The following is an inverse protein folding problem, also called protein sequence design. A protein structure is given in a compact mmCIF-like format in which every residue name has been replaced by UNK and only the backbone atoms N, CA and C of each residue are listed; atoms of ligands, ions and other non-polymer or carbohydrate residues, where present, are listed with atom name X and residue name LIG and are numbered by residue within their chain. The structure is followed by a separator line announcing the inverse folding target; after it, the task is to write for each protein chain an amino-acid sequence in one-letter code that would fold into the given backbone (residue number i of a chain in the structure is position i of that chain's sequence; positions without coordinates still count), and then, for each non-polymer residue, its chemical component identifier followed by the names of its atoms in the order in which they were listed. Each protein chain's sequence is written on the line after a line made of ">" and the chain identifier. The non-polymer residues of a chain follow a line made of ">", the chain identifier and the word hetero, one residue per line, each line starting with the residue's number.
data_IF_325943009866
#
_entry.id   IF_325943009866
#
_cell.length_a   1.000
_cell.length_b   1.000
_cell.length_c   1.000
_cell.angle_alpha   90.00
_cell.angle_beta   90.00
_cell.angle_gamma   90.00
#
_symmetry.space_group_name_H-M   'P 1'
#
loop_
_entity.id
_entity.type
_entity.pdbx_description
1 polymer ?
#
# COMPACT_ATOMS: atom_id res chain seq x y z
N UNK A 1 -32.92 55.92 28.95
CA UNK A 1 -33.00 54.33 28.82
C UNK A 1 -32.11 53.49 28.17
N UNK A 2 -31.03 53.17 28.03
CA UNK A 2 -30.26 52.92 26.95
C UNK A 2 -29.81 51.47 26.95
N UNK A 3 -30.51 50.49 26.21
CA UNK A 3 -30.35 49.38 26.22
C UNK A 3 -29.18 48.94 25.30
N UNK A 4 -28.38 48.71 26.64
CA UNK A 4 -26.57 48.23 25.70
C UNK A 4 -27.15 46.35 25.33
N UNK A 5 -26.93 45.89 24.14
CA UNK A 5 -27.24 44.91 23.45
C UNK A 5 -25.54 44.45 23.82
N UNK A 6 -25.31 43.31 23.81
CA UNK A 6 -24.36 42.07 24.76
C UNK A 6 -23.88 41.25 23.22
N UNK A 7 -22.30 41.48 23.32
CA UNK A 7 -22.06 40.58 21.74
C UNK A 7 -22.53 39.59 21.63
N UNK A 8 -22.66 38.95 20.86
CA UNK A 8 -23.29 37.10 20.15
C UNK A 8 -22.21 36.26 20.55
N UNK A 9 -22.00 35.45 21.00
CA UNK A 9 -21.10 34.36 21.38
C UNK A 9 -20.90 33.44 19.65
N UNK A 10 -20.93 34.08 18.38
CA UNK A 10 -20.82 33.34 17.94
C UNK A 10 -20.12 33.84 16.55
N UNK A 11 -19.05 34.56 16.99
CA UNK A 11 -18.08 34.58 15.83
C UNK A 11 -16.94 33.76 16.09
N UNK A 12 -16.96 33.00 17.39
CA UNK A 12 -15.38 31.83 17.34
C UNK A 12 -15.50 31.04 17.03
N UNK A 13 -16.91 30.29 16.12
CA UNK A 13 -17.18 28.84 15.21
C UNK A 13 -16.84 28.69 14.51
N UNK A 14 -17.05 29.96 13.60
CA UNK A 14 -16.89 29.74 11.82
C UNK A 14 -15.99 29.39 11.15
N UNK A 15 -14.53 29.91 11.67
CA UNK A 15 -13.28 29.73 11.18
C UNK A 15 -12.57 28.26 11.13
N UNK A 16 -12.97 28.01 12.70
CA UNK A 16 -12.40 26.07 12.68
C UNK A 16 -13.67 25.25 11.77
N UNK A 17 -14.55 25.58 11.45
CA UNK A 17 -15.64 24.64 10.63
C UNK A 17 -15.10 25.13 9.08
N UNK A 18 -14.82 25.69 8.77
CA UNK A 18 -14.33 26.51 7.13
C UNK A 18 -13.40 25.58 7.04
N UNK A 19 -11.99 26.16 8.04
CA UNK A 19 -10.46 25.02 8.08
C UNK A 19 -11.44 23.45 7.46
N UNK A 20 -11.75 23.23 8.33
CA UNK A 20 -12.19 21.62 8.95
C UNK A 20 -12.66 21.07 7.15
N UNK A 21 -13.68 22.25 6.35
CA UNK A 21 -14.16 21.66 5.25
C UNK A 21 -13.25 21.67 4.10
N UNK A 22 -12.36 22.75 4.28
CA UNK A 22 -11.36 22.84 3.01
C UNK A 22 -10.20 21.51 3.26
N UNK A 23 -9.90 20.94 4.50
CA UNK A 23 -9.44 19.81 4.87
C UNK A 23 -9.90 18.34 4.72
N UNK A 24 -10.89 18.51 4.34
CA UNK A 24 -12.01 17.21 4.04
C UNK A 24 -11.95 17.33 2.85
N UNK A 25 -12.01 18.40 1.92
CA UNK A 25 -12.44 18.76 0.57
C UNK A 25 -10.87 18.02 -0.05
N UNK A 26 -9.54 18.59 0.56
CA UNK A 26 -8.12 18.08 0.26
C UNK A 26 -7.87 16.53 0.36
N UNK A 27 -8.12 16.14 1.54
CA UNK A 27 -8.77 14.59 1.64
C UNK A 27 -9.35 13.92 0.71
N UNK A 28 -10.78 14.13 0.56
CA UNK A 28 -11.36 13.20 -0.84
C UNK A 28 -10.98 13.48 -2.02
N UNK A 29 -10.16 14.66 -2.21
CA UNK A 29 -9.39 14.87 -3.53
C UNK A 29 -8.61 13.99 -4.08
N UNK A 30 -7.62 12.94 -2.74
CA UNK A 30 -6.58 12.41 -2.72
C UNK A 30 -7.00 11.50 -3.46
N UNK A 31 -6.46 10.74 -4.26
CA UNK A 31 -6.65 8.89 -5.19
C UNK A 31 -5.78 8.28 -4.56
N UNK A 32 -4.51 8.50 -4.38
CA UNK A 32 -3.37 7.92 -3.77
C UNK A 32 -3.18 8.12 -2.53
N UNK A 33 -3.66 6.37 -2.08
CA UNK A 33 -3.12 5.99 -0.59
C UNK A 33 -2.01 6.25 0.28
N UNK A 34 -1.15 6.67 -0.45
CA UNK A 34 0.50 6.84 0.35
C UNK A 34 0.36 8.25 1.02
N UNK A 35 -0.25 9.48 -0.17
CA UNK A 35 -0.77 10.22 0.10
C UNK A 35 -1.65 10.51 1.04
N UNK A 36 -2.61 10.17 1.35
CA UNK A 36 -3.79 10.05 2.32
C UNK A 36 -3.34 10.71 3.56
N UNK A 37 -2.52 9.63 3.93
CA UNK A 37 -1.70 9.26 5.54
C UNK A 37 -1.18 10.43 5.60
N UNK A 38 -0.49 11.07 4.66
CA UNK A 38 0.15 12.70 4.67
C UNK A 38 -0.66 13.62 4.69
N UNK A 39 -1.36 13.97 4.23
CA UNK A 39 -2.71 14.64 4.01
C UNK A 39 -3.48 14.96 5.51
N UNK A 40 -4.06 13.35 6.27
CA UNK A 40 -4.65 13.47 7.24
C UNK A 40 -3.50 14.19 8.34
N UNK A 41 -2.37 13.46 8.41
CA UNK A 41 -1.52 14.23 9.22
C UNK A 41 -0.97 15.73 9.16
N UNK A 42 -1.06 16.12 7.74
CA UNK A 42 -0.82 17.68 7.49
C UNK A 42 -2.28 18.18 8.09
N UNK A 43 -3.46 18.24 7.92
CA UNK A 43 -4.51 18.45 7.66
C UNK A 43 -4.95 18.86 9.21
N UNK A 44 -4.78 17.42 10.20
CA UNK A 44 -5.02 17.40 11.76
C UNK A 44 -4.21 18.03 12.27
N UNK A 45 -2.51 18.46 11.79
CA UNK A 45 -1.71 19.81 12.27
C UNK A 45 -1.92 21.27 12.67
N UNK A 46 -2.72 21.53 11.59
CA UNK A 46 -2.95 22.38 10.99
C UNK A 46 -4.65 23.30 11.68
N UNK A 47 -5.50 22.08 11.58
CA UNK A 47 -6.76 22.11 12.45
C UNK A 47 -6.60 22.19 14.06
N UNK A 48 -5.54 21.82 14.29
CA UNK A 48 -5.55 22.01 16.71
C UNK A 48 -4.24 22.73 16.22
N UNK A 49 -3.14 23.28 15.37
CA UNK A 49 -2.29 24.01 15.98
C UNK A 49 -1.14 23.42 16.86
N UNK A 50 -0.88 22.30 16.97
CA UNK A 50 -0.33 21.41 17.15
C UNK A 50 1.44 20.88 17.50
N UNK A 51 2.08 20.17 17.84
CA UNK A 51 3.89 20.43 17.60
C UNK A 51 3.62 19.62 16.51
N UNK A 52 3.10 18.41 16.33
CA UNK A 52 3.24 17.29 15.62
C UNK A 52 2.20 16.25 15.80
N UNK A 53 2.01 15.91 14.40
CA UNK A 53 1.15 14.29 13.85
C UNK A 53 1.57 13.82 13.50
N UNK A 54 1.28 12.39 13.43
CA UNK A 54 1.95 11.11 12.92
C UNK A 54 0.52 10.37 12.57
N UNK A 55 0.66 9.45 11.82
CA UNK A 55 0.23 8.15 11.04
C UNK A 55 1.18 6.99 11.05
N UNK A 56 0.63 6.52 11.93
CA UNK A 56 1.44 5.27 12.03
C UNK A 56 0.68 3.90 11.25
N UNK A 57 0.98 3.15 10.52
CA UNK A 57 -0.04 2.06 10.13
C UNK A 57 0.90 0.32 10.60
N UNK A 58 0.36 -0.60 11.27
CA UNK A 58 0.69 -1.90 10.91
C UNK A 58 0.77 -2.59 9.98
N UNK A 59 2.45 -2.83 9.71
CA UNK A 59 2.88 -3.61 8.66
C UNK A 59 3.27 -4.98 9.49
N UNK A 60 2.72 -6.14 8.32
CA UNK A 60 3.55 -7.48 8.91
C UNK A 60 2.35 -8.50 8.36
N UNK A 61 2.81 -9.95 8.42
CA UNK A 61 1.94 -11.09 8.06
C UNK A 61 1.25 -11.24 8.86
N UNK A 62 0.13 -11.78 9.12
CA UNK A 62 -0.65 -12.45 10.45
C UNK A 62 0.21 -13.70 11.49
N UNK A 63 0.95 -14.17 10.58
CA UNK A 63 1.91 -14.80 11.54
C UNK A 63 3.11 -14.81 11.63
N UNK A 64 3.66 -13.24 11.32
CA UNK A 64 4.91 -12.94 11.51
C UNK A 64 4.47 -11.60 12.14
N UNK A 65 6.40 -10.93 12.73
CA UNK A 65 6.59 -9.91 13.67
C UNK A 65 5.51 -8.86 12.89
N UNK A 66 4.68 -7.92 13.34
CA UNK A 66 4.21 -6.95 12.91
C UNK A 66 4.75 -5.59 13.39
N UNK A 67 5.00 -4.68 12.79
CA UNK A 67 5.59 -3.58 12.84
C UNK A 67 4.96 -2.23 12.28
N UNK A 68 5.33 -1.15 13.10
CA UNK A 68 4.95 0.42 13.10
C UNK A 68 5.72 0.87 11.42
N UNK A 69 5.15 1.32 11.01
CA UNK A 69 5.44 1.99 9.38
C UNK A 69 4.80 3.24 10.06
N UNK A 70 5.51 4.03 9.83
CA UNK A 70 5.25 5.77 9.58
C UNK A 70 4.67 6.33 8.55
N UNK A 71 3.55 6.10 8.07
CA UNK A 71 2.82 6.74 6.65
C UNK A 71 2.42 7.80 6.47
N UNK A 72 2.95 8.52 7.25
CA UNK A 72 2.38 10.55 7.44
C UNK A 72 2.96 11.32 8.62
N UNK A 73 3.86 11.63 8.88
CA UNK A 73 4.22 12.64 10.28
C UNK A 73 4.70 13.92 9.90
N UNK A 74 3.42 14.71 10.40
CA UNK A 74 3.44 16.11 9.75
C UNK A 74 4.50 16.80 11.14
N UNK A 75 5.01 18.18 11.22
CA UNK A 75 6.06 18.82 12.29
C UNK A 75 5.70 20.48 11.60
N UNK A 76 5.14 21.29 12.55
CA UNK A 76 5.11 22.69 12.76
C UNK A 76 6.41 23.18 11.95
N UNK A 77 6.23 23.89 10.67
CA UNK A 77 7.02 24.42 10.09
C UNK A 77 8.12 23.38 9.64
N UNK A 78 7.94 22.05 9.40
CA UNK A 78 9.01 20.98 8.52
C UNK A 78 7.99 20.42 7.68
N UNK A 79 8.52 19.82 6.47
CA UNK A 79 8.04 19.18 5.11
C UNK A 79 7.51 18.57 5.98
N UNK A 80 6.03 17.83 5.69
CA UNK A 80 5.83 15.97 6.03
C UNK A 80 6.14 14.79 5.22
N UNK A 81 6.54 13.88 6.33
CA UNK A 81 7.68 12.77 6.30
C UNK A 81 6.75 11.79 6.09
N UNK A 82 7.37 10.82 5.48
CA UNK A 82 6.43 9.42 5.71
C UNK A 82 7.63 8.08 5.12
N UNK A 83 8.06 7.20 6.32
CA UNK A 83 8.66 5.85 5.45
C UNK A 83 8.04 5.30 4.04
N UNK A 84 8.89 4.98 3.66
CA UNK A 84 9.64 4.54 2.11
C UNK A 84 8.38 3.42 2.19
N UNK A 85 7.02 2.98 1.17
CA UNK A 85 6.62 1.89 1.82
C UNK A 85 7.59 -0.07 1.51
N UNK A 86 8.53 0.37 0.95
CA UNK A 86 10.22 -0.60 0.71
C UNK A 86 10.69 -0.62 1.95
N UNK A 87 10.68 -0.15 3.28
CA UNK A 87 11.62 -0.14 3.91
C UNK A 87 11.46 -1.61 4.25
N UNK A 88 12.68 -2.03 4.79
CA UNK A 88 12.72 -3.50 5.46
C UNK A 88 12.27 -3.19 6.71
N UNK A 89 11.24 -4.20 7.14
CA UNK A 89 10.12 -4.84 8.27
C UNK A 89 11.04 -4.83 9.30
N UNK A 90 12.24 -5.43 9.49
CA UNK A 90 13.20 -5.55 10.67
C UNK A 90 14.08 -4.46 11.17
N UNK A 91 14.14 -3.35 10.21
CA UNK A 91 14.57 -2.54 10.41
C UNK A 91 13.28 -1.15 11.32
N UNK A 92 11.96 -1.44 11.27
CA UNK A 92 11.14 -0.89 11.77
C UNK A 92 10.70 -1.32 13.42
N UNK A 93 9.91 -0.65 14.07
CA UNK A 93 10.15 -0.46 15.14
C UNK A 93 8.96 -1.95 15.35
N UNK A 94 9.08 -2.94 16.31
CA UNK A 94 7.91 -4.03 16.51
C UNK A 94 7.26 -3.61 17.15
N UNK A 95 5.67 -3.85 17.03
CA UNK A 95 4.27 -3.68 17.61
C UNK A 95 4.22 -3.19 19.34
N UNK A 96 5.12 -4.37 19.82
CA UNK A 96 5.04 -4.03 21.17
C UNK A 96 5.92 -2.45 21.69
N UNK A 97 7.09 -1.64 21.01
CA UNK A 97 8.09 -0.93 21.09
C UNK A 97 7.07 0.07 21.45
N UNK A 98 5.70 0.10 21.13
CA UNK A 98 4.75 1.25 21.43
C UNK A 98 3.21 0.88 22.37
N UNK A 99 3.30 0.36 23.85
CA UNK A 99 2.21 -0.25 24.34
C UNK A 99 1.09 0.99 24.64
N UNK A 100 1.21 2.13 24.03
CA UNK A 100 -0.23 3.01 23.91
C UNK A 100 -0.92 3.20 22.58
N UNK A 101 -0.39 2.67 21.16
CA UNK A 101 -0.45 2.53 20.37
C UNK A 101 -1.18 1.53 20.10
N UNK A 102 -0.82 0.24 20.81
CA UNK A 102 -0.90 -1.08 20.69
C UNK A 102 -2.85 -1.14 21.89
N UNK A 103 -2.57 -0.71 22.80
CA UNK A 103 -3.69 -0.43 23.43
C UNK A 103 -4.75 -0.25 22.72
N UNK A 104 -4.70 0.95 22.09
CA UNK A 104 -5.63 1.85 21.15
C UNK A 104 -5.80 1.10 19.92
N UNK A 105 -5.12 0.34 19.64
CA UNK A 105 -5.43 0.04 18.15
C UNK A 105 -6.16 -1.41 19.32
N UNK A 106 -6.32 -2.17 19.96
CA UNK A 106 -7.58 -3.43 20.42
C UNK A 106 -8.41 -2.96 21.04
N UNK A 107 -8.43 -1.67 21.74
CA UNK A 107 -9.20 -1.04 22.58
C UNK A 107 -10.35 -0.21 21.64
N UNK A 108 -10.01 0.24 20.33
CA UNK A 108 -10.47 0.56 19.60
C UNK A 108 -11.14 1.87 20.38
N UNK A 109 -10.50 2.60 21.17
CA UNK A 109 -10.31 3.19 22.33
C UNK A 109 -9.12 4.72 22.37
N UNK A 110 -9.45 6.02 22.11
CA UNK A 110 -9.02 7.04 22.10
C UNK A 110 -7.95 6.67 24.00
N UNK A 111 -6.66 7.22 23.78
CA UNK A 111 -5.68 7.16 25.03
C UNK A 111 -4.56 8.87 25.14
N UNK A 112 -4.45 9.15 25.80
CA UNK A 112 -4.22 10.81 26.09
C UNK A 112 -3.11 10.13 27.64
N UNK A 113 -1.90 10.52 27.27
CA UNK A 113 -1.01 10.70 28.53
C UNK A 113 -0.20 11.75 28.92
N UNK A 114 0.41 11.92 29.97
CA UNK A 114 1.53 13.28 30.12
C UNK A 114 3.20 12.12 30.30
N UNK A 115 4.17 12.76 29.40
CA UNK A 115 5.50 12.26 29.92
C UNK A 115 5.91 13.40 30.55
N UNK A 116 6.98 12.77 31.56
CA UNK A 116 7.95 13.16 32.51
C UNK A 116 8.21 13.68 31.91
N UNK A 117 9.56 14.72 32.71
CA UNK A 117 10.41 15.53 31.72
C UNK A 117 11.53 15.03 31.33
N UNK A 118 11.71 13.80 31.92
CA UNK A 118 13.04 12.82 31.91
C UNK A 118 12.99 11.94 30.71
N UNK A 119 11.68 11.40 30.70
CA UNK A 119 11.30 11.34 29.36
C UNK A 119 11.03 12.43 28.15
N UNK A 120 10.44 13.50 28.02
CA UNK A 120 10.44 14.25 27.12
C UNK A 120 10.98 15.66 27.69
N UNK A 121 12.26 16.01 26.99
CA UNK A 121 13.12 17.19 27.25
C UNK A 121 12.28 18.48 26.54
N UNK A 122 11.70 18.46 25.63
CA UNK A 122 10.45 19.47 24.96
C UNK A 122 9.15 19.58 25.41
N UNK A 123 8.93 21.02 25.85
CA UNK A 123 7.75 21.17 26.38
C UNK A 123 6.80 21.11 25.66
N UNK A 124 6.81 20.81 24.10
CA UNK A 124 5.75 21.17 23.06
C UNK A 124 5.04 19.73 23.03
N UNK A 125 6.19 18.76 23.41
CA UNK A 125 5.71 17.17 23.16
C UNK A 125 5.72 16.55 24.14
N UNK A 126 5.32 17.31 25.29
CA UNK A 126 4.24 16.82 26.74
C UNK A 126 3.69 15.88 26.83
N UNK A 127 1.92 16.36 26.33
CA UNK A 127 1.24 15.50 26.16
C UNK A 127 0.94 14.59 24.70
N UNK A 128 0.34 13.59 24.68
CA UNK A 128 0.42 12.81 23.92
C UNK A 128 -1.17 11.99 23.57
N UNK A 129 -1.54 12.69 22.52
CA UNK A 129 -2.79 11.57 22.31
C UNK A 129 -2.95 10.61 21.05
N UNK A 130 -3.07 9.33 21.35
CA UNK A 130 -3.36 8.76 20.25
C UNK A 130 -4.87 8.82 19.83
N UNK A 131 -5.24 8.13 18.81
CA UNK A 131 -6.39 7.91 18.00
C UNK A 131 -6.52 6.21 17.34
N UNK A 132 -7.34 5.64 17.34
CA UNK A 132 -7.59 5.20 16.54
C UNK A 132 -8.04 5.20 14.87
N UNK A 133 -7.36 4.72 13.94
CA UNK A 133 -7.91 4.84 12.57
C UNK A 133 -8.92 3.85 12.33
N UNK A 134 -9.79 3.99 12.07
CA UNK A 134 -11.53 3.67 12.01
C UNK A 134 -11.13 3.03 10.54
N UNK A 135 -10.74 1.71 10.13
CA UNK A 135 -10.67 1.02 8.46
C UNK A 135 -10.92 -0.11 8.78
N UNK A 136 -12.09 -0.73 7.83
CA UNK A 136 -12.75 -1.92 7.49
C UNK A 136 -11.41 -2.67 6.43
N UNK A 137 -11.01 -2.02 6.10
CA UNK A 137 -10.84 -2.23 4.56
C UNK A 137 -9.26 -1.79 4.36
N UNK A 138 -7.73 -2.88 4.83
CA UNK A 138 -6.77 -1.94 4.73
C UNK A 138 -5.69 -2.28 5.49
N UNK A 139 -4.48 -1.56 5.57
CA UNK A 139 -3.43 -1.25 6.78
C UNK A 139 -4.31 -0.91 8.32
N UNK A 140 -4.87 -2.07 9.51
CA UNK A 140 -4.85 -0.48 10.73
C UNK A 140 -3.49 -0.21 10.90
N UNK A 141 -3.63 0.64 12.00
CA UNK A 141 -3.50 2.27 12.34
C UNK A 141 -3.91 2.85 13.12
N UNK A 142 -3.04 3.76 13.68
CA UNK A 142 -3.32 5.04 14.79
C UNK A 142 -2.91 6.52 14.08
N UNK A 143 -3.34 7.38 15.01
CA UNK A 143 -3.39 8.48 14.51
C UNK A 143 -3.06 9.23 16.19
N UNK A 144 -1.30 9.61 16.31
CA UNK A 144 -0.47 9.91 16.96
C UNK A 144 -0.42 11.44 17.23
N UNK A 145 -1.00 12.42 17.74
CA UNK A 145 -1.02 13.98 18.17
C UNK A 145 0.01 14.51 19.56
N UNK A 146 0.97 15.44 19.17
CA UNK A 146 1.67 15.67 20.34
C UNK A 146 1.66 16.97 20.36
N UNK A 147 1.41 17.42 21.89
CA UNK A 147 1.00 19.09 22.02
C UNK A 147 1.93 19.53 23.44
N UNK A 148 1.75 20.69 23.63
CA UNK A 148 2.62 21.18 24.71
C UNK A 148 1.18 21.35 25.98
N UNK A 149 -0.20 20.67 25.90
CA UNK A 149 -1.03 20.53 26.32
C UNK A 149 -2.05 19.63 26.18
N UNK A 150 -2.69 18.71 27.18
CA UNK A 150 -4.03 17.84 26.98
C UNK A 150 -5.18 18.26 25.95
N UNK A 151 -5.56 17.70 25.08
CA UNK A 151 -6.27 18.23 24.18
C UNK A 151 -7.40 17.79 24.42
N UNK A 152 -8.42 18.96 24.77
CA UNK A 152 -9.86 19.13 25.57
C UNK A 152 -11.15 18.11 24.64
N UNK A 153 -12.38 17.97 25.02
CA UNK A 153 -13.27 17.50 24.46
C UNK A 153 -13.64 18.01 22.89
N UNK A 154 -13.42 19.20 22.99
CA UNK A 154 -14.41 20.17 22.60
C UNK A 154 -13.39 20.35 21.03
N UNK A 155 -11.77 19.64 21.55
CA UNK A 155 -10.82 19.83 20.66
C UNK A 155 -10.72 18.41 19.42
N UNK A 156 -11.26 17.43 20.45
CA UNK A 156 -10.99 16.13 19.87
C UNK A 156 -12.17 15.66 19.05
N UNK A 157 -13.23 16.44 19.15
CA UNK A 157 -14.69 16.24 18.83
C UNK A 157 -14.27 16.39 16.62
N UNK A 158 -13.91 17.33 16.52
CA UNK A 158 -13.73 18.09 14.88
C UNK A 158 -13.00 17.10 14.69
N UNK A 159 -11.53 16.30 15.37
CA UNK A 159 -10.71 15.38 14.57
C UNK A 159 -11.66 13.73 14.68
N UNK A 160 -12.33 13.52 15.48
CA UNK A 160 -13.10 12.33 15.68
C UNK A 160 -14.25 12.08 14.59
N UNK A 161 -15.11 13.52 14.15
CA UNK A 161 -15.26 13.06 12.88
C UNK A 161 -14.60 13.44 11.15
N UNK A 162 -13.72 14.11 11.31
CA UNK A 162 -12.63 13.63 10.47
C UNK A 162 -11.77 12.30 10.38
N UNK A 163 -11.59 12.01 11.35
CA UNK A 163 -11.63 10.43 11.09
C UNK A 163 -12.35 9.27 10.17
N UNK A 164 -13.46 9.63 10.89
CA UNK A 164 -14.96 8.83 10.27
C UNK A 164 -14.95 9.04 9.11
N UNK A 165 -15.08 10.52 8.63
CA UNK A 165 -14.63 10.82 7.33
C UNK A 165 -13.73 10.02 6.34
N UNK A 166 -12.82 10.26 7.23
CA UNK A 166 -11.71 10.03 6.36
C UNK A 166 -11.41 8.19 6.28
N UNK A 167 -11.97 7.46 7.49
CA UNK A 167 -12.14 5.86 7.18
C UNK A 167 -13.40 5.57 6.11
N UNK A 168 -14.19 6.66 6.04
CA UNK A 168 -15.34 6.02 5.24
C UNK A 168 -14.93 6.21 3.99
N UNK A 169 -14.00 7.31 3.84
CA UNK A 169 -13.34 7.46 2.15
C UNK A 169 -12.26 6.29 1.97
N UNK A 170 -10.96 5.89 2.93
CA UNK A 170 -10.74 5.18 3.12
C UNK A 170 -11.19 3.59 2.63
N UNK A 171 -12.21 3.21 3.10
CA UNK A 171 -12.62 1.89 2.93
C UNK A 171 -13.52 2.04 1.18
N UNK A 172 -14.20 3.25 1.10
CA UNK A 172 -14.41 3.16 -0.64
C UNK A 172 -13.33 3.07 -1.44
N UNK A 173 -12.50 4.01 -1.34
CA UNK A 173 -10.75 3.77 -2.34
C UNK A 173 -10.74 2.49 -1.77
N UNK A 174 -10.29 1.96 -1.28
CA UNK A 174 -9.63 0.64 -0.86
C UNK A 174 -10.52 -0.66 -1.74
N UNK A 175 -11.81 -0.04 -1.36
CA UNK A 175 -12.75 -1.41 -2.40
C UNK A 175 -13.37 -1.18 -4.17
N UNK A 176 -12.98 0.43 -4.53
CA UNK A 176 -13.07 0.03 -5.40
C UNK A 176 -11.62 -0.07 -6.62
N UNK A 177 -10.07 -0.27 -5.75
CA UNK A 177 -9.24 -0.80 -6.40
C UNK A 177 -8.86 -2.09 -6.10
N UNK A 178 -9.79 -2.85 -5.45
CA UNK A 178 -9.77 -4.47 -5.37
C UNK A 178 -10.56 -5.31 -6.01
N UNK A 179 -10.06 -6.31 -6.13
CA UNK A 179 -10.66 -7.32 -6.78
C UNK A 179 -11.34 -7.70 -5.71
N UNK A 180 -13.16 -8.32 -5.83
CA UNK A 180 -14.15 -7.95 -5.13
C UNK A 180 -13.71 -9.92 -4.46
N UNK A 181 -13.42 -10.73 -5.20
CA UNK A 181 -13.17 -12.41 -5.20
C UNK A 181 -12.01 -12.41 -4.77
N UNK A 182 -10.65 -12.16 -4.94
CA UNK A 182 -9.44 -12.32 -4.19
C UNK A 182 -9.11 -11.23 -3.59
N UNK A 183 -9.68 -10.09 -3.37
CA UNK A 183 -8.91 -8.99 -2.53
C UNK A 183 -7.52 -8.44 -2.79
N UNK A 184 -7.00 -8.58 -4.08
CA UNK A 184 -5.95 -7.94 -4.49
C UNK A 184 -6.13 -6.71 -5.46
N UNK A 185 -5.76 -6.11 -5.69
CA UNK A 185 -5.60 -4.58 -6.42
C UNK A 185 -6.15 -5.20 -8.32
N UNK A 186 -7.51 -4.64 -8.51
CA UNK A 186 -7.98 -4.42 -9.69
C UNK A 186 -6.96 -3.70 -10.73
N UNK A 187 -7.30 -4.65 -11.88
CA UNK A 187 -6.63 -3.97 -13.13
C UNK A 187 -6.62 -2.29 -12.97
N UNK A 188 -7.70 -1.25 -12.87
CA UNK A 188 -7.56 -0.07 -12.93
C UNK A 188 -6.72 0.44 -11.85
N UNK A 189 -6.09 0.21 -10.93
CA UNK A 189 -5.09 0.44 -9.96
C UNK A 189 -3.50 0.30 -10.63
N UNK A 190 -3.72 -0.70 -11.77
CA UNK A 190 -2.29 -0.86 -12.13
C UNK A 190 -1.47 0.01 -13.04
N UNK A 191 -2.15 0.55 -13.88
CA UNK A 191 -1.50 1.69 -14.87
C UNK A 191 -1.00 3.09 -13.83
N UNK A 192 -1.78 3.62 -12.86
CA UNK A 192 -1.57 4.55 -11.66
C UNK A 192 -0.07 3.91 -10.57
N UNK A 193 0.06 2.49 -10.34
CA UNK A 193 1.00 2.23 -10.17
C UNK A 193 2.30 1.77 -10.48
N UNK A 194 1.70 1.48 -11.85
CA UNK A 194 3.12 1.36 -13.03
C UNK A 194 3.58 2.66 -13.61
N UNK A 195 2.64 3.82 -13.67
CA UNK A 195 3.66 4.88 -14.14
C UNK A 195 4.48 5.60 -12.73
N UNK A 196 3.84 5.34 -11.10
CA UNK A 196 5.17 5.58 -10.27
C UNK A 196 6.82 4.55 -10.25
N UNK A 197 6.19 3.26 -11.00
CA UNK A 197 7.28 2.65 -10.76
C UNK A 197 8.48 3.06 -11.97
N UNK A 198 7.92 3.14 -12.93
CA UNK A 198 8.58 3.96 -14.20
C UNK A 198 9.01 5.03 -14.18
N UNK A 199 8.92 5.62 -13.27
CA UNK A 199 9.27 7.15 -12.86
C UNK A 199 11.25 6.88 -12.08
N UNK A 200 11.84 7.74 -13.17
CA UNK A 200 13.09 7.52 -12.24
C UNK A 200 12.89 7.96 -10.64
N UNK A 201 13.29 7.18 -9.69
CA UNK A 201 13.72 7.36 -8.41
C UNK A 201 14.61 8.63 -8.41
N UNK A 202 13.71 9.65 -8.03
CA UNK A 202 14.58 10.83 -7.66
C UNK A 202 15.69 10.53 -6.53
N UNK A 203 16.70 10.17 -6.20
CA UNK A 203 18.02 9.86 -5.85
C UNK A 203 17.84 10.59 -4.27
N UNK A 204 17.61 12.32 -4.83
CA UNK A 204 18.38 13.39 -4.13
C UNK A 204 17.01 14.24 -3.28
N UNK A 205 16.30 13.76 -3.28
CA UNK A 205 14.72 14.89 -2.35
C UNK A 205 15.00 14.51 -0.88
N UNK A 206 15.62 13.58 -0.15
CA UNK A 206 15.87 13.33 1.11
C UNK A 206 17.16 13.21 1.80
N UNK A 207 17.49 14.34 2.16
CA UNK A 207 18.90 15.13 2.86
C UNK A 207 18.64 13.77 4.55
N UNK A 208 18.53 12.43 4.80
CA UNK A 208 18.79 11.57 5.58
C UNK A 208 20.45 11.98 6.11
N UNK A 209 20.10 12.32 7.43
CA UNK A 209 21.78 12.76 7.78
C UNK A 209 22.50 11.96 7.48
N UNK A 210 24.32 12.08 7.56
CA UNK A 210 25.19 10.94 7.24
C UNK A 210 25.59 10.68 8.51
N UNK A 211 25.28 9.29 8.58
CA UNK A 211 25.83 8.24 9.79
C UNK A 211 24.84 6.81 9.69
N UNK A 212 23.63 7.13 9.36
CA UNK A 212 23.13 5.52 8.76
C UNK A 212 22.77 5.22 7.26
N UNK A 213 23.55 5.42 6.70
CA UNK A 213 23.46 5.14 4.63
C UNK A 213 23.47 3.42 4.81
N UNK A 214 22.65 2.80 5.01
CA UNK A 214 22.67 1.61 4.08
C UNK A 214 21.81 1.65 2.67
N UNK A 215 22.69 2.42 1.79
CA UNK A 215 21.95 2.12 0.83
C UNK A 215 21.77 0.93 -0.03
N UNK A 216 20.67 0.84 -0.05
CA UNK A 216 19.92 -0.11 -0.90
C UNK A 216 19.92 0.44 -2.19
N UNK A 217 20.69 0.30 -3.37
CA UNK A 217 21.05 0.01 -5.03
C UNK A 217 19.21 0.25 -5.14
N UNK A 218 18.79 0.97 -5.10
CA UNK A 218 17.32 1.22 -6.23
C UNK A 218 17.30 0.74 -7.33
N UNK A 219 17.41 -0.63 -7.23
CA UNK A 219 17.51 -1.12 -8.54
C UNK A 219 16.03 -1.69 -9.32
N UNK A 220 15.31 -1.36 -10.29
CA UNK A 220 14.42 -1.16 -11.27
C UNK A 220 13.13 -1.86 -10.91
N UNK A 221 11.95 -2.00 -11.54
CA UNK A 221 10.95 -2.69 -11.51
C UNK A 221 10.87 -3.97 -11.99
N UNK A 222 10.11 -4.75 -11.41
CA UNK A 222 9.77 -6.22 -12.50
C UNK A 222 8.24 -6.01 -12.91
N UNK A 223 7.81 -6.89 -13.43
CA UNK A 223 6.88 -6.82 -14.07
C UNK A 223 6.53 -8.27 -14.68
N UNK A 224 5.31 -9.02 -13.65
CA UNK A 224 5.37 -10.32 -13.95
C UNK A 224 3.92 -10.89 -14.49
N UNK A 225 3.56 -11.10 -15.53
CA UNK A 225 1.89 -11.96 -15.44
C UNK A 225 2.19 -13.74 -15.41
N UNK A 226 0.78 -14.04 -14.59
CA UNK A 226 0.48 -15.13 -14.19
C UNK A 226 -0.65 -15.90 -14.67
N UNK A 227 -0.63 -16.79 -15.09
CA UNK A 227 -1.79 -17.57 -15.59
C UNK A 227 -1.79 -19.05 -15.13
N UNK A 228 -3.11 -19.01 -14.58
CA UNK A 228 -3.40 -20.78 -13.80
C UNK A 228 -3.55 -21.47 -15.32
N UNK A 229 -2.73 -22.18 -15.31
CA UNK A 229 -2.67 -23.61 -16.11
C UNK A 229 -3.97 -24.58 -15.88
N UNK A 230 -4.71 -24.37 -17.22
CA UNK A 230 -5.42 -25.58 -17.48
C UNK A 230 -6.43 -24.92 -16.34
N UNK A 231 -7.00 -23.66 -16.32
CA UNK A 231 -8.15 -23.39 -15.54
C UNK A 231 -9.36 -23.73 -16.08
N UNK A 232 -9.56 -23.54 -17.50
CA UNK A 232 -11.15 -23.88 -17.82
C UNK A 232 -11.30 -25.09 -17.68
N UNK A 233 -10.15 -26.11 -17.56
CA UNK A 233 -10.77 -28.02 -17.10
C UNK A 233 -11.31 -27.63 -15.92
N UNK A 234 -10.49 -27.10 -14.73
CA UNK A 234 -11.20 -26.83 -13.41
C UNK A 234 -12.36 -26.72 -13.45
N UNK A 235 -13.20 -25.47 -13.93
CA UNK A 235 -14.14 -24.94 -14.30
C UNK A 235 -15.25 -25.88 -14.66
N UNK A 236 -15.02 -26.62 -16.09
CA UNK A 236 -15.32 -27.78 -16.73
C UNK A 236 -15.69 -28.70 -16.02
N UNK A 237 -15.05 -28.83 -14.91
CA UNK A 237 -15.36 -30.48 -14.29
C UNK A 237 -15.65 -30.47 -12.68
N UNK A 238 -15.17 -29.14 -11.78
CA UNK A 238 -15.84 -28.98 -10.84
C UNK A 238 -16.58 -27.59 -10.77
N UNK A 239 -17.10 -27.14 -11.76
CA UNK A 239 -18.02 -25.91 -11.57
C UNK A 239 -16.88 -24.82 -11.27
N UNK A 240 -17.91 -23.22 -11.66
CA UNK A 240 -17.01 -21.79 -11.43
C UNK A 240 -16.74 -21.83 -9.83
N UNK A 241 -17.94 -22.22 -8.79
CA UNK A 241 -17.72 -22.15 -7.50
C UNK A 241 -16.36 -22.79 -6.92
N UNK A 242 -15.88 -23.85 -7.64
CA UNK A 242 -14.55 -24.60 -7.42
C UNK A 242 -13.29 -23.44 -7.70
N UNK A 243 -13.51 -23.34 -9.37
CA UNK A 243 -12.66 -22.03 -9.81
C UNK A 243 -13.01 -21.08 -9.10
N UNK A 244 -13.26 -20.59 -8.45
CA UNK A 244 -13.37 -19.17 -7.41
C UNK A 244 -12.76 -19.63 -6.34
N UNK A 245 -12.71 -20.84 -5.63
CA UNK A 245 -12.10 -20.95 -4.39
C UNK A 245 -10.52 -21.20 -5.09
N UNK A 246 -10.32 -21.99 -6.13
CA UNK A 246 -8.45 -21.99 -6.56
C UNK A 246 -8.23 -20.46 -6.72
N UNK A 247 -9.16 -19.56 -7.51
CA UNK A 247 -8.72 -17.92 -7.91
C UNK A 247 -8.53 -17.68 -6.20
N UNK A 248 -8.82 -17.61 -5.47
CA UNK A 248 -8.59 -17.21 -3.60
C UNK A 248 -7.73 -17.61 -2.98
N UNK A 249 -7.49 -18.86 -3.27
CA UNK A 249 -6.20 -19.85 -2.85
C UNK A 249 -5.17 -19.01 -3.57
N UNK A 250 -5.06 -19.02 -4.88
CA UNK A 250 -3.92 -18.54 -5.78
C UNK A 250 -3.16 -17.29 -5.14
N UNK A 251 -4.70 -16.85 -5.23
CA UNK A 251 -4.46 -15.15 -4.36
C UNK A 251 -3.79 -15.10 -3.27
N UNK A 252 -4.29 -16.20 -2.13
CA UNK A 252 -3.71 -16.33 -1.00
C UNK A 252 -1.83 -16.69 -0.56
N UNK A 253 -1.40 -17.99 -1.54
CA UNK A 253 -0.37 -18.18 -1.79
C UNK A 253 0.56 -17.22 -2.29
N UNK A 254 0.24 -16.17 -3.24
CA UNK A 254 0.56 -15.02 -3.42
C UNK A 254 0.79 -13.75 -3.02
N UNK A 255 -0.01 -13.49 -2.07
CA UNK A 255 0.52 -12.49 -0.78
C UNK A 255 1.61 -12.98 0.27
N UNK A 256 1.47 -14.82 0.26
CA UNK A 256 2.70 -15.37 1.52
C UNK A 256 3.97 -15.68 0.55
N UNK A 257 3.80 -15.41 -0.42
CA UNK A 257 5.30 -15.14 -1.47
C UNK A 257 6.33 -14.48 -1.95
N UNK A 258 4.91 -13.05 -1.95
CA UNK A 258 5.86 -12.22 -2.07
C UNK A 258 5.40 -10.62 -1.14
N UNK A 259 6.94 -9.60 -0.68
CA UNK A 259 7.05 -8.74 -0.21
C UNK A 259 5.51 -8.32 0.19
N UNK A 260 5.55 -7.27 1.54
CA UNK A 260 4.14 -6.41 1.64
C UNK A 260 4.72 -4.96 0.87
N UNK A 261 5.25 -5.11 -0.05
CA UNK A 261 5.30 -3.32 -0.87
C UNK A 261 5.65 -3.72 -2.14
N UNK A 262 5.31 -5.36 -2.36
CA UNK A 262 4.88 -5.79 -4.10
C UNK A 262 4.05 -5.42 -4.45
N UNK A 263 3.47 -4.94 -5.83
CA UNK A 263 1.82 -4.98 -5.91
C UNK A 263 1.32 -6.15 -6.41
N UNK A 264 0.55 -6.48 -5.84
CA UNK A 264 -0.37 -8.05 -6.65
C UNK A 264 -2.02 -7.17 -7.04
N UNK A 265 -1.87 -7.73 -8.56
CA UNK A 265 -3.06 -7.28 -8.74
C UNK A 265 -3.65 -8.93 -9.57
N UNK A 266 -5.05 -8.75 -9.64
CA UNK A 266 -5.92 -9.72 -10.93
C UNK A 266 -6.17 -8.76 -11.87
N UNK A 267 -6.25 -9.62 -12.80
CA UNK A 267 -6.25 -8.40 -14.71
C UNK A 267 -8.17 -8.75 -14.69
N UNK A 268 -8.14 -10.24 -14.60
CA UNK A 268 -9.42 -10.92 -14.80
C UNK A 268 -9.25 -12.19 -15.07
N UNK A 269 -10.36 -13.34 -14.94
CA UNK A 269 -10.89 -14.01 -15.25
C UNK A 269 -9.37 -15.13 -14.10
N UNK A 270 -8.60 -15.64 -15.22
CA UNK A 270 -7.60 -16.71 -14.18
C UNK A 270 -6.37 -16.02 -14.52
N UNK A 271 -5.99 -14.79 -14.84
CA UNK A 271 -4.66 -13.78 -15.03
C UNK A 271 -4.31 -12.62 -14.11
N UNK A 272 -3.40 -13.08 -13.24
CA UNK A 272 -2.53 -11.85 -12.15
C UNK A 272 -1.31 -11.29 -12.89
N UNK A 273 -1.21 -10.08 -11.87
CA UNK A 273 -0.12 -9.41 -12.26
C UNK A 273 0.43 -9.19 -11.44
N UNK A 274 1.73 -9.37 -11.24
CA UNK A 274 2.97 -8.55 -10.13
C UNK A 274 3.89 -7.15 -10.63
N UNK A 275 3.67 -6.33 -9.62
CA UNK A 275 4.82 -5.46 -9.58
C UNK A 275 5.85 -5.51 -8.45
N UNK A 276 6.71 -6.52 -8.84
CA UNK A 276 7.93 -6.46 -7.56
C UNK A 276 9.06 -5.17 -8.18
N UNK A 277 9.49 -4.97 -6.69
CA UNK A 277 10.46 -4.17 -6.51
C UNK A 277 11.63 -4.56 -6.36
N UNK A 278 12.77 -3.83 -6.67
CA UNK A 278 14.34 -3.91 -6.64
C UNK A 278 14.44 -5.35 -7.45
N UNK A 279 15.93 -5.95 -6.40
CA UNK A 279 16.67 -6.77 -6.84
C UNK A 279 17.22 -6.55 -8.47
N UNK A 280 18.11 -7.68 -9.16
CA UNK A 280 18.27 -7.87 -10.42
C UNK A 280 17.46 -9.27 -10.57
N UNK A 281 17.61 -9.33 -12.50
CA UNK A 281 17.18 -10.75 -13.15
C UNK A 281 17.47 -11.95 -11.78
N UNK A 282 17.71 -12.46 -11.80
CA UNK A 282 18.19 -13.66 -10.77
C UNK A 282 17.13 -13.05 -9.67
N UNK A 283 17.36 -12.19 -8.76
CA UNK A 283 16.37 -12.16 -7.42
C UNK A 283 15.14 -12.70 -8.24
N UNK A 284 14.53 -11.48 -9.24
CA UNK A 284 12.74 -11.55 -9.54
C UNK A 284 13.14 -12.80 -10.21
N UNK A 285 13.71 -13.90 -10.74
CA UNK A 285 13.45 -15.11 -11.11
C UNK A 285 13.29 -16.67 -9.92
N UNK A 286 14.05 -15.90 -8.78
CA UNK A 286 14.39 -16.75 -7.44
C UNK A 286 12.84 -16.35 -6.97
N UNK A 287 12.03 -14.78 -6.91
CA UNK A 287 10.96 -14.63 -6.04
C UNK A 287 9.67 -15.46 -7.03
N UNK A 288 9.65 -14.97 -8.30
CA UNK A 288 8.61 -15.86 -9.29
C UNK A 288 8.81 -17.62 -9.08
N UNK A 289 9.75 -18.03 -9.01
CA UNK A 289 9.99 -19.59 -9.16
C UNK A 289 9.27 -19.95 -7.69
N UNK A 290 9.93 -19.31 -6.48
CA UNK A 290 9.06 -19.35 -5.04
C UNK A 290 7.94 -20.09 -5.33
N UNK A 291 7.29 -18.50 -5.93
CA UNK A 291 5.59 -18.56 -6.02
C UNK A 291 5.29 -19.57 -6.98
N UNK A 292 5.51 -19.53 -7.62
CA UNK A 292 5.40 -21.42 -8.49
C UNK A 292 5.40 -22.29 -7.71
N UNK A 293 6.35 -22.90 -7.56
CA UNK A 293 6.65 -23.81 -6.57
C UNK A 293 5.68 -23.85 -5.47
N UNK A 294 5.11 -22.79 -4.44
CA UNK A 294 4.30 -22.89 -3.41
C UNK A 294 3.01 -23.39 -4.12
N UNK A 295 2.37 -22.59 -4.92
CA UNK A 295 1.25 -22.89 -5.68
C UNK A 295 1.63 -24.19 -6.45
N UNK A 296 2.30 -24.89 -7.20
CA UNK A 296 2.93 -26.13 -7.23
C UNK A 296 2.95 -27.61 -5.94
N UNK A 297 3.24 -27.09 -4.92
CA UNK A 297 3.07 -27.46 -3.51
C UNK A 297 1.83 -27.92 -3.08
N UNK A 298 1.21 -26.64 -3.17
CA UNK A 298 -0.22 -26.49 -2.16
C UNK A 298 -1.61 -27.57 -2.76
N UNK A 299 -1.95 -28.18 -1.97
CA UNK A 299 -3.01 -29.35 -1.75
C UNK A 299 -4.16 -28.61 -1.70
N UNK A 300 -4.52 -28.36 -3.17
CA UNK A 300 -5.65 -27.82 -3.30
C UNK A 300 -7.00 -28.23 -3.17
N UNK A 301 -8.25 -28.14 -2.43
CA UNK A 301 -9.39 -28.64 -2.02
C UNK A 301 -10.22 -29.20 -3.52
N UNK A 302 -10.21 -30.82 -3.29
CA UNK A 302 -11.13 -31.07 -4.55
C UNK A 302 -10.55 -30.71 -5.80
N UNK A 303 -9.45 -30.34 -6.34
CA UNK A 303 -8.68 -30.43 -8.20
C UNK A 303 -7.29 -30.63 -7.61
N UNK A 304 -6.75 -31.09 -6.40
CA UNK A 304 -5.85 -31.28 -5.74
C UNK A 304 -4.03 -31.11 -6.28
N UNK A 305 -4.25 -30.81 -7.20
CA UNK A 305 -2.69 -30.02 -8.05
C UNK A 305 -3.49 -28.79 -9.32
N UNK A 306 -2.82 -27.79 -8.86
CA UNK A 306 -3.15 -26.47 -9.71
C UNK A 306 -1.31 -26.27 -10.18
N UNK A 307 -0.94 -25.74 -11.20
CA UNK A 307 0.04 -25.18 -11.56
C UNK A 307 -0.25 -23.64 -12.35
N UNK A 308 1.00 -22.80 -12.05
CA UNK A 308 1.10 -21.41 -12.72
C UNK A 308 1.77 -21.25 -14.21
N UNK A 309 1.67 -20.98 -14.91
CA UNK A 309 2.77 -20.42 -16.10
C UNK A 309 3.36 -18.91 -15.50
N UNK A 310 4.49 -18.46 -15.65
CA UNK A 310 4.45 -17.15 -15.18
C UNK A 310 5.41 -16.70 -16.63
N UNK A 311 5.25 -15.34 -16.79
CA UNK A 311 6.32 -14.49 -17.73
C UNK A 311 6.49 -12.87 -17.02
N UNK A 312 7.75 -12.53 -17.27
CA UNK A 312 8.49 -11.56 -16.27
C UNK A 312 8.71 -10.81 -17.03
N UNK A 313 8.93 -9.25 -17.21
CA UNK A 313 9.99 -8.88 -17.71
C UNK A 313 10.74 -7.60 -16.53
N UNK A 314 11.74 -6.80 -17.00
CA UNK A 314 12.06 -5.62 -16.36
C UNK A 314 11.77 -4.57 -17.03
N UNK A 315 10.97 -3.61 -15.86
CA UNK A 315 10.53 -2.43 -16.94
C UNK A 315 11.31 -1.08 -16.72
N UNK A 316 10.69 -0.80 -18.12
CA UNK A 316 12.20 0.42 -18.67
C UNK A 316 12.02 1.49 -18.35
N UNK A 317 12.70 2.81 -18.13
CA UNK A 317 12.73 3.79 -18.51
C UNK A 317 12.16 4.38 -19.72
N UNK A 318 10.75 5.08 -19.54
CA UNK A 318 9.81 5.45 -20.54
C UNK A 318 8.80 3.72 -21.03
N UNK A 319 8.54 2.86 -20.72
CA UNK A 319 7.84 2.09 -20.72
C UNK A 319 6.73 2.61 -20.50
N UNK A 320 5.45 1.81 -21.57
CA UNK A 320 4.07 1.78 -20.78
C UNK A 320 3.39 1.02 -20.55
N UNK A 321 2.20 0.61 -19.58
CA UNK A 321 1.50 -0.49 -19.02
C UNK A 321 1.71 -1.61 -20.36
N UNK A 322 1.33 -0.94 -21.53
CA UNK A 322 0.83 -1.91 -21.93
C UNK A 322 2.34 -2.71 -22.47
N UNK A 323 3.43 -2.13 -23.05
CA UNK A 323 4.43 -2.48 -23.72
C UNK A 323 5.15 -3.06 -22.81
N UNK A 324 5.35 -3.36 -21.64
CA UNK A 324 5.83 -4.50 -20.53
C UNK A 324 5.12 -5.33 -20.08
N UNK A 325 3.56 -5.25 -20.28
CA UNK A 325 2.71 -6.37 -20.25
C UNK A 325 2.95 -7.03 -21.24
N UNK A 326 2.76 -6.81 -23.07
CA UNK A 326 3.22 -7.70 -23.63
C UNK A 326 4.15 -8.29 -24.12
N UNK A 327 5.67 -7.68 -23.30
CA UNK A 327 7.00 -8.09 -23.10
C UNK A 327 7.04 -9.38 -22.05
N UNK A 328 6.34 -9.26 -20.95
CA UNK A 328 6.27 -10.32 -19.83
C UNK A 328 4.85 -11.39 -20.64
N UNK A 329 3.97 -11.27 -21.04
CA UNK A 329 2.65 -11.94 -21.67
C UNK A 329 3.56 -12.56 -22.85
N UNK A 330 4.23 -12.43 -23.54
CA UNK A 330 5.28 -13.25 -24.32
C UNK A 330 5.71 -14.39 -23.36
N UNK A 331 6.40 -13.81 -22.48
CA UNK A 331 7.09 -14.97 -21.59
C UNK A 331 5.86 -15.86 -20.83
N UNK A 332 4.74 -15.83 -20.81
CA UNK A 332 3.88 -16.77 -20.40
C UNK A 332 3.58 -17.55 -21.84
N UNK A 333 3.17 -17.03 -22.54
CA UNK A 333 2.88 -17.47 -24.10
C UNK A 333 4.17 -18.96 -24.16
N UNK A 334 5.24 -18.74 -23.66
CA UNK A 334 6.48 -19.41 -24.20
C UNK A 334 6.32 -20.58 -23.09
N UNK A 335 6.06 -20.21 -21.73
CA UNK A 335 6.05 -20.96 -21.06
C UNK A 335 4.76 -22.04 -21.11
N UNK A 336 3.90 -21.62 -21.55
CA UNK A 336 2.44 -22.51 -21.95
C UNK A 336 2.57 -23.26 -23.01
N UNK A 337 3.63 -23.05 -24.26
CA UNK A 337 4.18 -23.72 -25.20
C UNK A 337 5.55 -24.61 -24.77
N UNK A 338 5.90 -24.29 -24.13
CA UNK A 338 6.99 -25.23 -23.54
C UNK A 338 7.00 -26.52 -22.40
N UNK A 339 5.78 -26.39 -22.13
CA UNK A 339 5.25 -27.77 -21.07
C UNK A 339 4.37 -26.78 -19.60
N UNK A 340 4.26 -25.71 -19.76
CA UNK A 340 3.57 -24.95 -18.65
C UNK A 340 4.34 -25.08 -17.28
N UNK A 341 3.91 -24.94 -15.86
CA UNK A 341 4.19 -24.95 -14.34
C UNK A 341 5.89 -24.34 -14.67
N UNK A 342 5.91 -23.12 -15.28
CA UNK A 342 7.52 -22.69 -15.47
C UNK A 342 7.38 -21.23 -15.36
N UNK A 343 8.64 -20.66 -14.90
CA UNK A 343 9.04 -19.28 -15.01
C UNK A 343 9.79 -18.90 -16.44
N UNK A 344 9.69 -17.73 -17.07
CA UNK A 344 10.33 -16.93 -18.00
C UNK A 344 10.60 -15.69 -18.39
N UNK A 345 11.78 -15.37 -18.27
CA UNK A 345 12.46 -13.87 -18.41
C UNK A 345 12.36 -13.57 -19.98
N UNK A 346 11.71 -12.49 -19.98
CA UNK A 346 11.75 -12.04 -21.48
C UNK A 346 12.94 -11.68 -21.58
N UNK A 347 13.67 -11.33 -21.15
CA UNK A 347 15.18 -10.49 -21.61
C UNK A 347 16.22 -11.66 -21.82
N UNK A 348 16.00 -13.24 -21.05
CA UNK A 348 16.53 -14.21 -21.14
C UNK A 348 16.05 -15.29 -22.42
N UNK A 349 15.05 -15.15 -22.79
CA UNK A 349 14.29 -15.79 -24.21
C UNK A 349 14.80 -15.33 -25.00
N UNK A 350 15.22 -13.60 -25.51
CA UNK A 350 15.53 -12.52 -26.55
C UNK A 350 17.26 -12.82 -26.31
N UNK A 351 17.96 -13.10 -25.35
CA UNK A 351 19.28 -13.29 -24.89
C UNK A 351 19.76 -14.83 -25.66
N UNK A 352 18.46 -15.98 -25.64
CA UNK A 352 18.73 -17.43 -26.64
C UNK A 352 18.28 -17.47 -27.48
N UNK A 353 17.91 -16.07 -28.20
CA UNK A 353 17.17 -15.87 -29.60
C UNK A 353 16.23 -16.66 -29.67
N UNK A 354 15.01 -17.16 -28.80
CA UNK A 354 13.94 -17.78 -28.70
C UNK A 354 12.75 -16.57 -29.28
N UNK A 355 13.18 -15.29 -29.10
CA UNK A 355 11.98 -14.08 -29.32
C UNK A 355 13.20 -12.92 -29.91
N UNK A 356 12.38 -12.78 -30.63
CA UNK A 356 13.28 -11.37 -31.66
C UNK A 356 13.10 -9.98 -30.68
N UNK A 357 14.29 -9.37 -30.85
CA UNK A 357 14.48 -8.18 -29.81
C UNK A 357 13.31 -7.40 -30.84
N UNK A 358 12.40 -7.02 -30.38
CA UNK A 358 11.58 -5.69 -31.41
C UNK A 358 11.73 -4.55 -31.04
N UNK A 359 11.93 -3.91 -31.67
CA UNK A 359 11.32 -2.43 -32.00
C UNK A 359 10.25 -2.36 -32.31
N UNK A 360 9.34 -2.11 -30.95
CA UNK A 360 8.17 -2.32 -31.22
C UNK A 360 7.10 -1.75 -32.66
N UNK A 361 6.17 -2.38 -33.07
CA UNK A 361 5.33 -2.42 -33.94
C UNK A 361 3.96 -2.55 -33.10
N UNK A 362 3.51 -1.82 -32.31
CA UNK A 362 2.35 -1.97 -31.68
C UNK A 362 1.39 -2.14 -32.84
N UNK A 363 0.92 -4.00 -33.16
CA UNK A 363 -0.45 -3.70 -33.30
C UNK A 363 -0.94 -4.05 -32.72
N UNK A 364 -2.40 -3.81 -32.92
CA UNK A 364 -3.97 -3.34 -32.51
C UNK A 364 -3.83 -4.85 -31.28
N UNK A 365 -3.58 -4.91 -29.92
CA UNK A 365 -4.17 -5.92 -29.26
C UNK A 365 -5.47 -5.42 -28.64
N UNK A 366 -6.83 -5.89 -29.55
CA UNK A 366 -8.01 -5.77 -29.41
C UNK A 366 -8.08 -6.62 -28.03
N UNK A 367 -8.23 -5.84 -26.84
CA UNK A 367 -8.42 -6.52 -25.76
C UNK A 367 -10.17 -6.55 -25.10
N UNK A 368 -10.07 -8.08 -25.31
CA UNK A 368 -11.68 -8.40 -24.88
C UNK A 368 -11.63 -8.43 -23.36
#
# INVERSE_FOLDING_TARGET
>A
MAITATPSHAAAVQPVAEDAISHLAALTAQRDREMLDVSLAQGVLELLSVSSVGVYRLVGRDEEPRHWLCSGLARRSQLTVSDPPWVDLESLPPLGAYPMRESVLEARLLEQAELSEEACADPALRHVTVLPLQVEVGLPGVLEVWSDKPLSLQALRPIQTLLKVFGNFQNLLESSQRDALTGLLNRQTFDASFLKASMPVASDLHQVPAGERRAVPVTGYWLGVVDIDHFKKVNDGFGHLIGDEVLVLVARIMRQSFRHYDRLYRFGGEEFVILLRGGNEVDAMGAFERFRCNVESYPFPQVHKVTVSVGFTEIQHQDTPNVSFARADQGVYQAKHQGRNQVLCFEALVREGVLASEDTHIGDVELF
#
